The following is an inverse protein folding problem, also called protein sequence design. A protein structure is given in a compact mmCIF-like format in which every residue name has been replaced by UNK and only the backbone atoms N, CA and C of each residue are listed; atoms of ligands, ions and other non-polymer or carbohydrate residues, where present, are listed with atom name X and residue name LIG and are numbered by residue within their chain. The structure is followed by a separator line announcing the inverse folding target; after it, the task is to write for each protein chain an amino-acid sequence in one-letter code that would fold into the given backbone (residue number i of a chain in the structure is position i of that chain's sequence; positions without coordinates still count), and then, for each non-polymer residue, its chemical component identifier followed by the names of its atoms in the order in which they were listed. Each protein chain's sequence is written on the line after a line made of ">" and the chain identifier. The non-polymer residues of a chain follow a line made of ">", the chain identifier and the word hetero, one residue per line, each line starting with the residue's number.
data_IF_021469032917
#
_entry.id   IF_021469032917
#
_cell.length_a   1.000
_cell.length_b   1.000
_cell.length_c   1.000
_cell.angle_alpha   90.00
_cell.angle_beta   90.00
_cell.angle_gamma   90.00
#
_symmetry.space_group_name_H-M   'P 1'
#
loop_
_entity.id
_entity.type
_entity.pdbx_description
1 polymer ?
#
# COMPACT_ATOMS: atom_id res chain seq x y z
N UNK A 1 8.18 2.74 -19.47
CA UNK A 1 8.53 2.28 -18.24
C UNK A 1 9.93 2.04 -18.32
N UNK A 2 11.13 2.26 -17.38
CA UNK A 2 12.44 2.06 -18.35
C UNK A 2 13.00 0.48 -17.68
N UNK A 3 14.29 0.45 -18.59
CA UNK A 3 14.59 -1.65 -18.31
C UNK A 3 15.25 -1.32 -16.51
N UNK A 4 15.34 0.29 -16.74
CA UNK A 4 15.97 0.00 -14.95
C UNK A 4 14.89 -0.19 -13.45
N UNK A 5 13.59 -0.16 -13.92
CA UNK A 5 12.38 0.03 -12.82
C UNK A 5 12.52 -1.39 -12.93
N UNK A 6 12.45 -2.15 -13.74
CA UNK A 6 12.27 -3.83 -13.65
C UNK A 6 13.25 -4.39 -12.72
N UNK A 7 14.88 -4.07 -12.85
CA UNK A 7 15.72 -4.22 -12.62
C UNK A 7 15.63 -4.25 -10.93
N UNK A 8 15.37 -3.19 -10.48
CA UNK A 8 14.87 -2.50 -9.22
C UNK A 8 14.03 -3.28 -8.34
N UNK A 9 13.00 -3.34 -9.06
CA UNK A 9 11.25 -4.41 -8.82
C UNK A 9 12.15 -5.83 -8.73
N UNK A 10 12.73 -6.20 -9.28
CA UNK A 10 13.54 -7.57 -9.42
C UNK A 10 14.43 -7.61 -8.30
N UNK A 11 15.35 -6.83 -7.87
CA UNK A 11 16.17 -6.95 -6.72
C UNK A 11 15.08 -6.70 -5.73
N UNK A 12 14.55 -5.44 -5.56
CA UNK A 12 13.56 -5.48 -4.24
C UNK A 12 12.75 -6.76 -3.85
N UNK A 13 12.08 -7.44 -5.12
CA UNK A 13 11.37 -8.55 -5.18
C UNK A 13 12.56 -9.91 -4.17
N UNK A 14 13.35 -9.92 -4.93
CA UNK A 14 14.46 -11.11 -4.22
C UNK A 14 14.87 -10.75 -2.96
N UNK A 15 14.99 -9.78 -2.65
CA UNK A 15 15.41 -9.34 -1.52
C UNK A 15 14.43 -9.32 -0.21
N UNK A 16 12.96 -8.92 -0.50
CA UNK A 16 11.86 -9.07 0.09
C UNK A 16 12.18 -10.20 0.54
N UNK A 17 11.51 -11.36 -0.48
CA UNK A 17 11.72 -12.50 -0.52
C UNK A 17 12.74 -13.50 0.65
N UNK A 18 13.87 -12.69 0.26
CA UNK A 18 15.37 -13.52 1.08
C UNK A 18 15.34 -13.14 2.88
N UNK A 19 14.61 -11.66 3.17
CA UNK A 19 14.41 -11.76 4.16
C UNK A 19 12.84 -11.93 4.55
N UNK A 20 12.01 -12.42 4.10
CA UNK A 20 10.87 -13.46 4.75
C UNK A 20 11.49 -14.34 4.95
N UNK A 21 12.02 -15.14 4.31
CA UNK A 21 12.78 -16.56 4.39
C UNK A 21 13.61 -16.65 5.74
N UNK A 22 14.31 -15.69 5.94
CA UNK A 22 15.64 -15.67 6.58
C UNK A 22 14.78 -15.28 8.24
N UNK A 23 13.97 -14.21 8.17
CA UNK A 23 13.14 -14.11 9.44
C UNK A 23 11.95 -14.85 9.72
N UNK A 24 11.63 -15.86 9.13
CA UNK A 24 10.77 -16.54 9.00
C UNK A 24 9.14 -16.27 8.94
N UNK A 25 9.08 -15.40 8.49
CA UNK A 25 7.99 -14.35 8.21
C UNK A 25 7.09 -15.16 7.70
N UNK A 26 5.49 -15.43 8.52
CA UNK A 26 4.35 -16.05 8.23
C UNK A 26 3.50 -15.35 7.34
N UNK A 27 2.36 -15.92 6.91
CA UNK A 27 1.33 -14.87 6.56
C UNK A 27 0.79 -13.53 7.02
N UNK A 28 0.69 -13.98 8.36
CA UNK A 28 0.61 -12.46 9.21
C UNK A 28 1.44 -11.71 8.86
N UNK A 29 2.73 -11.71 9.33
CA UNK A 29 3.78 -10.55 8.94
C UNK A 29 3.50 -10.13 8.07
N UNK A 30 3.33 -10.48 6.81
CA UNK A 30 3.36 -10.20 5.48
C UNK A 30 2.65 -9.21 5.11
N UNK A 31 1.02 -9.85 5.32
CA UNK A 31 -0.41 -9.15 5.53
C UNK A 31 -0.37 -7.74 6.20
N UNK A 32 0.21 -7.94 7.66
CA UNK A 32 0.37 -6.86 7.97
C UNK A 32 1.90 -5.88 7.79
N UNK A 33 2.45 -6.04 7.25
CA UNK A 33 3.46 -5.49 6.91
C UNK A 33 3.07 -4.78 5.70
N UNK A 34 2.51 -5.25 4.88
CA UNK A 34 1.88 -4.61 3.44
C UNK A 34 0.70 -3.52 3.68
N UNK A 35 -0.01 -3.79 5.52
CA UNK A 35 -1.12 -2.94 5.36
C UNK A 35 -0.84 -1.71 5.97
N UNK A 36 0.50 -1.74 6.84
CA UNK A 36 1.00 -0.83 7.52
C UNK A 36 1.90 -0.08 6.26
N UNK A 37 3.02 -0.61 5.77
CA UNK A 37 3.41 -0.09 4.33
C UNK A 37 2.50 1.14 3.39
N UNK A 38 1.13 0.12 3.07
CA UNK A 38 0.17 1.04 2.29
C UNK A 38 -0.50 2.07 3.10
N UNK A 39 -0.56 1.85 4.44
CA UNK A 39 -1.09 3.01 5.28
C UNK A 39 0.28 4.36 4.75
N UNK A 40 1.70 4.08 5.16
CA UNK A 40 2.28 5.06 5.26
C UNK A 40 3.10 5.65 3.71
N UNK A 41 3.00 4.52 2.95
CA UNK A 41 3.88 4.86 2.25
C UNK A 41 2.62 5.33 0.80
N UNK A 42 1.35 5.35 1.13
CA UNK A 42 0.06 5.94 0.76
C UNK A 42 0.07 7.42 1.09
N UNK A 43 0.26 7.60 2.19
CA UNK A 43 -0.53 8.68 2.83
C UNK A 43 0.69 9.55 2.82
N UNK A 44 2.23 9.50 2.53
CA UNK A 44 3.01 10.02 1.84
C UNK A 44 2.93 10.46 0.75
N UNK A 45 2.68 9.88 -0.35
CA UNK A 45 1.78 9.96 -1.75
C UNK A 45 1.00 11.07 -1.40
N UNK A 46 -0.24 10.80 -0.81
CA UNK A 46 -1.37 12.02 -0.72
C UNK A 46 -0.17 13.19 -0.50
N UNK A 47 0.08 12.87 0.60
CA UNK A 47 0.78 14.78 1.20
C UNK A 47 1.50 15.41 -0.25
N UNK A 48 2.27 14.52 -0.40
CA UNK A 48 3.56 15.27 -1.55
C UNK A 48 2.88 15.16 -2.28
N UNK A 49 1.35 14.78 -3.31
CA UNK A 49 0.61 15.06 -4.51
C UNK A 49 0.08 16.27 -3.96
N UNK A 50 -0.41 16.41 -2.46
CA UNK A 50 -1.17 17.82 -2.89
C UNK A 50 -0.04 19.16 -2.33
N UNK A 51 0.86 18.79 -2.08
CA UNK A 51 2.18 19.45 -1.24
C UNK A 51 2.69 20.38 -3.04
N UNK A 52 2.78 19.59 -4.03
CA UNK A 52 3.69 19.62 -4.81
C UNK A 52 2.36 20.04 -6.50
N UNK A 53 0.96 20.01 -6.26
CA UNK A 53 -0.02 20.99 -6.98
C UNK A 53 -0.03 22.10 -5.74
N UNK A 54 0.46 22.33 -4.87
CA UNK A 54 0.00 23.69 -4.47
C UNK A 54 1.68 24.58 -4.73
N UNK A 55 2.45 23.94 -4.70
CA UNK A 55 3.88 24.83 -5.34
C UNK A 55 4.35 24.52 -6.48
N UNK A 56 3.63 23.94 -7.49
CA UNK A 56 3.43 24.04 -8.48
C UNK A 56 2.62 25.20 -9.38
N UNK A 57 1.81 25.70 -8.81
CA UNK A 57 0.93 26.73 -8.86
C UNK A 57 1.29 28.18 -8.85
N UNK A 58 0.66 28.73 -9.81
CA UNK A 58 1.22 30.39 -9.70
C UNK A 58 -0.01 31.58 -9.92
N UNK A 59 0.70 32.32 -8.91
CA UNK A 59 -0.24 33.62 -8.42
C UNK A 59 -1.46 33.64 -7.43
N UNK A 60 -2.67 33.60 -8.13
CA UNK A 60 -4.02 33.55 -7.49
C UNK A 60 -4.10 32.12 -7.38
N UNK A 61 -3.52 30.95 -8.52
CA UNK A 61 -3.83 29.71 -8.60
C UNK A 61 -3.15 28.87 -7.66
N UNK A 62 -1.94 29.77 -6.73
CA UNK A 62 -1.40 29.01 -5.10
C UNK A 62 -2.49 29.29 -4.35
N UNK A 63 -2.89 30.54 -4.50
CA UNK A 63 -4.04 30.42 -3.10
C UNK A 63 -4.86 29.61 -2.90
N UNK A 64 -5.73 28.99 -4.26
CA UNK A 64 -7.33 28.56 -4.58
C UNK A 64 -6.45 27.00 -4.33
N UNK A 65 -5.36 26.35 -4.85
CA UNK A 65 -4.62 25.29 -4.95
C UNK A 65 -4.54 24.92 -3.07
N UNK A 66 -3.65 26.13 -2.34
CA UNK A 66 -3.76 25.89 -1.18
C UNK A 66 -4.72 25.92 -0.05
N UNK A 67 -6.03 26.53 -0.79
CA UNK A 67 -7.37 26.05 -0.05
C UNK A 67 -8.08 24.66 -0.26
N UNK A 68 -7.79 24.19 -1.58
CA UNK A 68 -8.07 22.79 -2.22
C UNK A 68 -7.33 22.02 -1.17
N UNK A 69 -5.95 22.17 -1.39
CA UNK A 69 -4.81 20.95 -0.43
C UNK A 69 -5.47 21.57 0.36
N UNK A 70 -5.54 22.45 1.80
CA UNK A 70 -6.47 21.81 3.09
C UNK A 70 -7.49 20.82 2.99
N UNK A 71 -8.27 21.21 2.37
CA UNK A 71 -9.89 20.48 1.74
C UNK A 71 -9.30 18.90 1.53
N UNK A 72 -8.53 18.30 0.46
CA UNK A 72 -8.04 17.03 0.34
C UNK A 72 -7.42 17.18 1.32
N UNK A 73 -6.22 17.09 2.03
CA UNK A 73 -5.70 16.76 3.03
C UNK A 73 -6.42 16.30 4.57
N UNK A 74 -7.44 17.36 4.75
CA UNK A 74 -8.69 16.69 6.05
C UNK A 74 -9.36 15.47 5.28
N UNK A 75 -9.95 15.64 4.14
CA UNK A 75 -10.64 14.66 3.18
C UNK A 75 -10.23 13.32 3.51
N UNK A 76 -8.88 13.18 2.80
CA UNK A 76 -8.07 12.34 2.78
C UNK A 76 -7.50 11.37 4.31
N UNK A 77 -7.72 12.31 4.94
CA UNK A 77 -7.23 11.83 6.48
C UNK A 77 -7.83 11.39 7.08
N UNK A 78 -9.09 11.62 6.84
CA UNK A 78 -10.37 11.06 7.82
C UNK A 78 -10.38 10.03 7.01
N UNK A 79 -10.93 9.97 5.35
CA UNK A 79 -11.63 8.84 4.56
C UNK A 79 -10.40 7.64 4.46
N UNK A 80 -8.93 8.29 3.89
CA UNK A 80 -7.97 7.12 3.89
C UNK A 80 -8.01 6.48 5.16
N UNK A 81 -7.86 7.26 6.67
CA UNK A 81 -7.15 6.77 7.54
C UNK A 81 -8.56 5.72 8.54
N UNK A 82 -9.84 6.01 8.17
CA UNK A 82 -10.76 5.45 8.42
C UNK A 82 -10.60 4.09 7.57
N UNK A 83 -10.93 4.53 6.31
CA UNK A 83 -10.96 2.62 5.77
C UNK A 83 -9.82 1.64 6.18
N UNK A 84 -8.14 2.19 6.36
CA UNK A 84 -7.46 1.28 6.89
C UNK A 84 -7.45 0.97 8.38
N UNK A 85 -8.20 1.96 9.34
CA UNK A 85 -8.47 1.53 10.14
C UNK A 85 -9.41 0.02 10.34
N UNK A 86 -10.84 0.27 9.32
CA UNK A 86 -11.93 -1.00 9.22
C UNK A 86 -11.12 -2.14 9.05
N UNK A 87 -10.15 -1.92 8.07
CA UNK A 87 -9.47 -2.70 7.57
C UNK A 87 -8.56 -3.53 8.49
N UNK A 88 -7.93 -3.07 9.54
CA UNK A 88 -7.23 -3.54 10.85
C UNK A 88 -8.05 -4.02 11.62
N UNK A 89 -8.99 -4.06 11.92
CA UNK A 89 -10.25 -4.74 12.39
C UNK A 89 -10.31 -6.01 12.28
N UNK A 90 -10.48 -6.30 10.30
CA UNK A 90 -10.94 -7.41 10.08
C UNK A 90 -9.62 -7.91 9.98
N UNK A 91 -8.46 -7.55 9.77
CA UNK A 91 -7.02 -8.50 9.64
C UNK A 91 -6.94 -8.64 10.94
N UNK A 92 -7.27 -8.13 12.25
CA UNK A 92 -6.81 -8.46 13.39
C UNK A 92 -7.67 -9.70 14.41
N UNK A 93 -9.61 -9.41 13.36
CA UNK A 93 -9.76 -11.10 13.85
C UNK A 93 -9.69 -12.10 12.83
N UNK A 94 -8.60 -11.74 11.57
CA UNK A 94 -7.96 -13.34 11.21
C UNK A 94 -6.37 -13.40 11.43
N UNK A 95 -6.09 -12.46 11.80
CA UNK A 95 -4.46 -12.73 12.06
C UNK A 95 -4.07 -11.34 13.22
N UNK A 96 -4.51 -11.93 14.16
CA UNK A 96 -4.43 -11.20 15.60
C UNK A 96 -3.04 -10.70 16.01
N UNK A 97 -2.93 -9.48 15.21
CA UNK A 97 -1.39 -8.54 16.01
C UNK A 97 -1.92 -8.26 17.27
N UNK A 98 -2.94 -7.45 18.09
CA UNK A 98 -3.05 -7.08 18.94
C UNK A 98 -4.02 -8.37 19.98
N UNK A 99 -3.60 -8.85 20.76
CA UNK A 99 -4.29 -9.63 21.81
C UNK A 99 -5.34 -9.08 22.94
N UNK A 100 -6.27 -7.73 22.04
CA UNK A 100 -7.27 -7.14 22.89
C UNK A 100 -8.25 -8.18 23.25
N UNK A 101 -8.96 -8.16 24.27
CA UNK A 101 -10.37 -8.82 25.11
C UNK A 101 -11.36 -8.70 23.47
N UNK A 102 -12.81 -8.81 24.25
CA UNK A 102 -14.40 -8.29 23.55
C UNK A 102 -13.84 -6.98 23.11
N UNK A 103 -13.59 -6.43 22.38
CA UNK A 103 -13.51 -4.96 21.92
C UNK A 103 -12.99 -4.61 20.47
N UNK A 104 -12.88 -3.62 19.76
CA UNK A 104 -12.27 -3.50 19.11
C UNK A 104 -10.40 -3.07 18.63
N UNK A 105 -9.58 -2.97 18.19
CA UNK A 105 -8.30 -2.61 18.34
C UNK A 105 -8.23 -1.20 18.26
N UNK A 106 -7.34 -0.49 19.29
CA UNK A 106 -7.74 1.03 19.03
C UNK A 106 -6.44 1.26 18.07
N UNK A 107 -6.62 2.06 17.10
CA UNK A 107 -5.82 2.19 16.13
C UNK A 107 -4.37 3.07 16.23
N UNK A 108 -3.94 3.61 17.31
CA UNK A 108 -2.79 4.09 17.81
C UNK A 108 -1.89 2.82 18.32
N UNK A 109 -2.83 1.73 19.06
CA UNK A 109 -1.74 0.70 19.62
C UNK A 109 -1.47 -0.04 18.17
N UNK A 110 -2.39 -0.70 17.30
CA UNK A 110 -2.47 -1.08 15.88
C UNK A 110 -0.92 -0.44 15.05
N UNK A 111 -1.44 0.82 15.14
CA UNK A 111 -0.24 1.51 14.55
C UNK A 111 1.17 1.33 14.78
N UNK A 112 1.54 1.83 15.67
CA UNK A 112 2.67 1.58 16.74
C UNK A 112 3.25 0.67 16.94
N UNK A 113 2.36 -0.80 17.05
CA UNK A 113 2.63 -2.60 16.92
C UNK A 113 3.41 -2.44 15.76
N UNK A 114 2.08 -2.71 14.58
CA UNK A 114 2.66 -2.65 13.51
C UNK A 114 4.28 -2.52 12.39
N UNK A 115 4.42 -0.51 13.20
CA UNK A 115 5.24 -0.16 13.10
C UNK A 115 6.62 -0.93 13.68
N UNK A 116 6.47 -0.70 14.85
CA UNK A 116 7.52 -1.44 15.63
C UNK A 116 8.14 -2.83 15.17
N UNK A 117 6.83 -3.70 14.34
CA UNK A 117 7.05 -4.81 13.83
C UNK A 117 7.93 -5.16 12.62
N UNK A 118 7.07 -4.04 11.74
CA UNK A 118 7.61 -4.28 10.44
C UNK A 118 7.86 -3.09 9.51
N UNK A 119 8.56 -2.39 10.46
CA UNK A 119 9.33 -0.98 9.84
C UNK A 119 10.42 -1.43 8.99
N UNK A 120 11.00 -2.29 8.49
CA UNK A 120 11.86 -2.77 7.11
C UNK A 120 10.94 -3.03 5.87
N UNK A 121 9.79 -3.64 6.48
CA UNK A 121 8.94 -3.86 4.90
C UNK A 121 8.44 -2.27 4.43
N UNK A 122 8.37 -1.53 5.71
CA UNK A 122 7.80 0.01 5.21
C UNK A 122 9.33 0.30 4.21
N UNK A 123 10.22 0.25 5.07
CA UNK A 123 11.45 1.01 4.26
C UNK A 123 11.71 0.37 2.96
N UNK A 124 11.55 -0.61 3.20
CA UNK A 124 11.60 -1.12 1.56
C UNK A 124 10.96 -0.73 0.42
N UNK A 125 9.75 -0.85 0.66
CA UNK A 125 8.26 -0.35 -0.03
C UNK A 125 8.52 1.29 -0.02
N UNK A 126 9.19 2.04 0.75
CA UNK A 126 9.21 3.19 0.24
C UNK A 126 10.62 3.65 -0.58
N UNK A 127 11.94 2.94 -0.37
CA UNK A 127 13.05 2.42 -1.72
C UNK A 127 12.39 2.20 -2.75
N UNK A 128 11.64 0.81 -3.00
CA UNK A 128 11.20 0.32 -4.39
C UNK A 128 10.02 1.55 -5.00
N UNK A 129 9.42 2.26 -4.11
CA UNK A 129 8.57 3.16 -4.79
C UNK A 129 8.83 4.04 -5.18
N UNK A 130 10.24 5.25 -4.42
CA UNK A 130 10.44 6.27 -4.39
C UNK A 130 10.51 7.16 -5.72
N UNK A 131 10.83 6.81 -6.84
CA UNK A 131 10.57 6.68 -8.05
C UNK A 131 8.73 7.46 -8.81
N UNK A 132 8.31 6.32 -8.13
CA UNK A 132 6.25 6.79 -7.83
C UNK A 132 6.00 8.15 -7.55
N UNK A 133 6.95 8.87 -6.52
CA UNK A 133 6.63 10.13 -6.04
C UNK A 133 6.63 11.39 -6.97
N UNK A 134 5.40 12.14 -7.11
CA UNK A 134 5.47 13.03 -8.09
C UNK A 134 6.13 13.92 -8.05
N UNK A 135 7.07 14.23 -7.08
CA UNK A 135 7.43 15.35 -7.03
C UNK A 135 8.48 15.97 -8.23
N UNK A 136 8.51 15.40 -9.56
CA UNK A 136 9.15 15.84 -11.46
C UNK A 136 7.65 15.91 -12.04
N UNK A 137 6.45 15.37 -11.21
CA UNK A 137 5.57 15.50 -12.62
C UNK A 137 4.45 16.62 -12.02
N UNK A 138 4.23 16.82 -13.38
CA UNK A 138 2.81 17.70 -13.52
C UNK A 138 1.66 17.15 -12.60
N UNK A 139 1.67 17.60 -11.57
CA UNK A 139 0.01 17.24 -11.03
C UNK A 139 -0.96 17.87 -11.01
N UNK A 140 -2.27 17.15 -11.33
CA UNK A 140 -3.51 17.78 -11.49
C UNK A 140 -4.38 16.74 -10.68
N UNK A 141 -5.13 17.38 -9.70
CA UNK A 141 -6.46 17.36 -8.80
C UNK A 141 -7.31 16.79 -9.50
N UNK A 142 -7.20 17.41 -11.14
CA UNK A 142 -8.84 17.42 -11.63
C UNK A 142 -8.78 16.22 -12.69
N UNK A 143 -9.40 14.80 -12.34
CA UNK A 143 -9.67 13.63 -13.62
C UNK A 143 -10.82 12.86 -13.16
N UNK A 144 -11.50 12.65 -14.01
CA UNK A 144 -12.65 11.68 -14.16
C UNK A 144 -12.05 10.20 -14.02
N UNK A 145 -11.10 9.70 -14.53
CA UNK A 145 -10.56 8.50 -14.71
C UNK A 145 -10.04 8.15 -13.20
N UNK A 146 -9.55 9.22 -12.41
CA UNK A 146 -9.33 9.09 -11.43
C UNK A 146 -10.14 8.64 -10.17
N UNK A 147 -11.54 8.38 -10.38
CA UNK A 147 -12.19 7.90 -9.33
C UNK A 147 -12.56 6.88 -8.91
N UNK A 148 -11.88 5.65 -10.41
CA UNK A 148 -12.71 4.18 -9.72
C UNK A 148 -11.38 3.64 -9.75
N UNK A 149 -10.02 3.44 -10.16
CA UNK A 149 -9.06 3.21 -10.12
C UNK A 149 -8.60 2.71 -8.50
N UNK A 150 -9.03 3.81 -7.54
CA UNK A 150 -8.71 3.34 -5.62
C UNK A 150 -9.35 2.40 -5.53
N UNK A 151 -10.98 2.65 -5.71
CA UNK A 151 -11.79 1.24 -5.16
C UNK A 151 -11.59 -0.20 -5.60
N UNK A 152 -10.96 -0.26 -6.90
CA UNK A 152 -10.68 -1.53 -7.45
C UNK A 152 -9.64 -1.93 -6.54
N UNK A 153 -8.38 -1.42 -6.21
CA UNK A 153 -7.16 -1.19 -5.45
C UNK A 153 -7.71 -1.66 -3.58
N UNK A 154 -8.68 -1.29 -3.31
CA UNK A 154 -9.89 -1.70 -2.29
C UNK A 154 -10.37 -2.74 -2.17
N UNK A 155 -11.06 -3.21 -3.00
CA UNK A 155 -11.49 -4.31 -3.25
C UNK A 155 -10.60 -5.74 -3.81
N UNK A 156 -9.70 -5.64 -4.50
CA UNK A 156 -8.66 -6.56 -4.43
C UNK A 156 -8.07 -6.66 -2.96
N UNK A 157 -7.45 -5.91 -2.27
CA UNK A 157 -7.15 -5.95 -0.68
C UNK A 157 -8.59 -6.90 -0.06
N UNK A 158 -9.52 -6.55 0.01
CA UNK A 158 -10.34 -7.32 0.76
C UNK A 158 -10.82 -8.35 0.00
N UNK A 159 -10.67 -8.91 -1.05
CA UNK A 159 -10.68 -10.25 -1.52
C UNK A 159 -9.39 -10.92 -1.55
N UNK A 160 -7.92 -10.06 -0.87
CA UNK A 160 -6.86 -11.16 -0.62
C UNK A 160 -7.15 -11.41 1.26
N UNK A 161 -7.91 -10.89 1.35
CA UNK A 161 -8.17 -10.75 3.22
C UNK A 161 -9.19 -12.17 3.45
N UNK A 162 -9.94 -11.96 2.39
CA UNK A 162 -11.14 -13.17 2.64
C UNK A 162 -10.49 -14.73 2.26
N UNK A 163 -9.79 -14.61 1.16
CA UNK A 163 -8.75 -15.98 0.46
C UNK A 163 -8.27 -16.21 1.37
N UNK A 164 -6.96 -15.41 2.52
CA UNK A 164 -6.39 -15.65 3.42
C UNK A 164 -7.34 -16.22 4.39
N UNK A 165 -8.38 -15.91 4.96
CA UNK A 165 -9.07 -16.54 6.23
C UNK A 165 -9.79 -17.60 5.97
N UNK A 166 -9.99 -17.37 4.69
CA UNK A 166 -10.18 -19.08 3.90
C UNK A 166 -8.70 -19.92 4.02
N UNK A 167 -7.84 -19.54 3.10
CA UNK A 167 -6.65 -20.49 3.53
C UNK A 167 -6.40 -21.16 5.06
N UNK A 168 -6.14 -19.67 5.51
CA UNK A 168 -5.64 -19.96 7.29
C UNK A 168 -6.93 -21.13 8.25
N UNK A 169 -8.36 -20.91 7.68
CA UNK A 169 -8.70 -21.81 7.89
C UNK A 169 -8.79 -23.37 7.52
N UNK A 170 -8.54 -23.22 6.56
CA UNK A 170 -8.10 -25.12 5.72
C UNK A 170 -6.67 -25.29 6.52
N UNK A 171 -6.24 -24.65 7.18
CA UNK A 171 -4.75 -25.18 7.59
C UNK A 171 -3.56 -25.17 6.71
N UNK A 172 -3.86 -24.41 5.68
CA UNK A 172 -2.85 -23.78 4.52
C UNK A 172 -1.69 -22.37 4.44
N UNK A 173 -1.71 -22.24 5.69
CA UNK A 173 -1.40 -20.96 6.03
C UNK A 173 -0.15 -20.24 6.07
N UNK A 174 0.63 -21.57 6.22
CA UNK A 174 2.28 -21.63 5.78
C UNK A 174 2.48 -21.45 4.10
N UNK A 175 2.10 -21.80 3.52
CA UNK A 175 1.82 -22.41 2.06
C UNK A 175 1.19 -20.51 1.24
N UNK A 176 0.70 -20.58 1.74
CA UNK A 176 -0.14 -19.39 1.66
C UNK A 176 0.52 -17.60 1.27
N UNK A 177 1.84 -17.56 1.87
CA UNK A 177 3.13 -16.75 1.82
C UNK A 177 3.09 -16.55 0.08
N UNK A 178 3.20 -17.66 -0.22
CA UNK A 178 4.26 -17.90 -1.85
C UNK A 178 3.21 -17.06 -2.72
N UNK A 179 1.80 -17.71 -3.06
CA UNK A 179 0.98 -16.96 -3.81
C UNK A 179 0.56 -15.38 -3.58
N UNK A 180 0.83 -15.16 -2.25
CA UNK A 180 0.42 -13.15 -1.92
C UNK A 180 1.90 -13.06 -2.42
N UNK A 181 2.55 -13.02 -2.16
CA UNK A 181 4.35 -12.67 -2.75
C UNK A 181 4.36 -12.68 -4.13
N UNK A 182 3.55 -13.47 -4.97
CA UNK A 182 3.35 -13.43 -6.48
C UNK A 182 2.22 -13.03 -6.03
N UNK A 183 1.23 -12.75 -6.01
CA UNK A 183 0.07 -12.07 -6.34
C UNK A 183 0.50 -10.39 -6.64
N UNK A 184 1.45 -9.78 -5.33
CA UNK A 184 1.64 -8.31 -4.82
C UNK A 184 3.37 -8.27 -5.85
N UNK A 185 3.87 -8.90 -5.42
CA UNK A 185 5.40 -8.42 -5.96
C UNK A 185 5.49 -8.81 -7.45
N UNK A 186 5.26 -10.47 -7.95
CA UNK A 186 5.55 -10.48 -9.43
C UNK A 186 5.14 -9.29 -10.29
N UNK A 187 5.57 -8.65 -11.21
CA UNK A 187 5.17 -8.05 -12.23
C UNK A 187 4.30 -8.53 -13.07
N UNK A 188 3.50 -8.69 -13.36
CA UNK A 188 1.68 -8.99 -13.62
C UNK A 188 1.65 -7.86 -14.83
N UNK A 189 1.99 -6.75 -14.52
CA UNK A 189 1.81 -5.54 -15.83
C UNK A 189 2.79 -6.09 -16.77
N UNK A 190 4.15 -6.89 -16.91
CA UNK A 190 5.34 -6.97 -17.71
C UNK A 190 4.09 -7.70 -18.81
N UNK A 191 3.93 -9.26 -17.54
CA UNK A 191 3.70 -10.24 -17.89
C UNK A 191 2.48 -10.87 -18.44
N UNK A 192 1.55 -9.67 -18.20
CA UNK A 192 0.20 -9.91 -19.42
C UNK A 192 0.49 -8.61 -20.39
N UNK A 193 1.62 -7.94 -20.42
CA UNK A 193 1.69 -6.77 -21.65
C UNK A 193 2.38 -7.75 -22.59
N UNK A 194 3.29 -8.37 -22.45
CA UNK A 194 3.81 -9.82 -22.96
C UNK A 194 3.09 -10.59 -23.64
N UNK A 195 1.88 -10.98 -23.22
CA UNK A 195 1.24 -12.28 -22.94
C UNK A 195 -0.12 -11.57 -24.09
N UNK A 196 -0.54 -9.95 -24.05
CA UNK A 196 -1.22 -9.39 -24.96
C UNK A 196 -0.39 -8.72 -26.75
N UNK A 197 0.65 -8.90 -26.55
CA UNK A 197 1.06 -8.27 -28.16
C UNK A 197 1.51 -7.26 -27.58
N UNK A 198 1.60 -6.23 -26.86
CA UNK A 198 1.44 -5.06 -26.87
C UNK A 198 3.16 -4.24 -26.62
N UNK A 199 4.09 -5.08 -27.40
CA UNK A 199 5.31 -4.57 -27.04
C UNK A 199 5.48 -3.00 -27.73
N UNK A 200 5.53 -2.06 -26.90
CA UNK A 200 6.05 -0.51 -27.01
C UNK A 200 6.65 0.05 -26.22
#
# INVERSE_FOLDING_TARGET
>A
MQRRDLVLDGLAFVVTVGLAAWLGWEAKDLIWGLWVSSLCVGYAYIVTTIVMAVVQAEGVGRVVMGGVGVFMLAFFTVHFGMFHYVHSVFLNGFFPLIEEGKGFPSLPVVLTTALREYWPIVVATFVSRWTDFPFRQKVSLSGQDTMMKPYANVIRMHLLIFVFAGLHAAGLSRYAVYPVLIAYFFPWGVMLRRVRGKEA
#
